data_IF_731789926355
#
_entry.id   IF_731789926355
#
_cell.length_a   1.000
_cell.length_b   1.000
_cell.length_c   1.000
_cell.angle_alpha   90.00
_cell.angle_beta   90.00
_cell.angle_gamma   90.00
#
_symmetry.space_group_name_H-M   'P 1'
#
loop_
_entity.id
_entity.type
_entity.pdbx_description
1 polymer ?
#
# COMPACT_ATOMS: atom_id res chain seq x y z
N UNK A 1 19.12 5.11 17.33
CA UNK A 1 18.01 5.81 16.55
C UNK A 1 17.85 7.15 16.45
N UNK A 2 17.68 7.51 15.78
CA UNK A 2 17.87 9.24 15.69
C UNK A 2 15.99 9.16 16.01
N UNK A 3 15.70 9.50 17.30
CA UNK A 3 14.78 10.01 17.46
C UNK A 3 14.10 11.30 16.64
N UNK A 4 12.77 11.52 15.95
CA UNK A 4 12.53 12.60 15.27
C UNK A 4 11.81 13.56 16.02
N UNK A 5 12.56 14.58 16.34
CA UNK A 5 11.58 15.76 16.90
C UNK A 5 10.38 16.23 16.19
N UNK A 6 8.97 16.22 16.79
CA UNK A 6 7.31 17.08 16.64
C UNK A 6 8.06 17.45 15.22
N UNK A 7 7.63 16.84 14.28
CA UNK A 7 6.65 16.67 13.29
C UNK A 7 5.72 15.85 12.95
N UNK A 8 4.24 16.31 12.50
CA UNK A 8 3.18 15.18 12.72
C UNK A 8 3.81 14.15 11.83
N UNK A 9 4.68 13.25 11.33
CA UNK A 9 4.62 12.28 10.43
C UNK A 9 3.48 11.32 11.02
N UNK A 10 2.44 11.44 10.06
CA UNK A 10 1.35 10.84 10.21
C UNK A 10 1.62 9.88 9.57
N UNK A 11 1.75 8.46 10.34
CA UNK A 11 2.33 7.09 9.39
C UNK A 11 0.69 6.80 8.81
N UNK A 12 0.68 6.43 7.32
CA UNK A 12 -0.33 5.87 6.70
C UNK A 12 0.00 4.50 6.98
N UNK A 13 -1.14 3.78 7.04
CA UNK A 13 -1.49 2.51 7.26
C UNK A 13 -2.09 1.82 5.56
N UNK A 14 -1.88 1.22 5.29
CA UNK A 14 -2.88 0.59 3.96
C UNK A 14 -2.15 -0.82 4.29
N UNK A 15 -3.27 -1.65 3.32
CA UNK A 15 -3.53 -3.37 3.39
C UNK A 15 -3.20 -3.19 1.77
N UNK A 16 -2.28 -4.21 1.26
CA UNK A 16 -2.12 -4.62 -0.19
C UNK A 16 -2.52 -6.17 -0.09
N UNK A 17 -2.65 -6.64 -1.65
CA UNK A 17 -2.62 -8.03 -1.74
C UNK A 17 -1.81 -8.13 -2.84
N UNK A 18 -1.49 -9.73 -3.01
CA UNK A 18 -0.66 -10.55 -4.54
C UNK A 18 -2.11 -11.08 -4.91
N UNK A 19 -2.47 -10.73 -6.08
CA UNK A 19 -3.61 -11.85 -6.83
C UNK A 19 -2.64 -12.38 -7.53
N UNK A 20 -2.18 -13.96 -8.11
CA UNK A 20 -1.23 -14.48 -8.77
C UNK A 20 -2.43 -15.67 -10.18
N UNK A 21 -1.86 -15.67 -10.93
CA UNK A 21 -2.37 -16.66 -11.65
C UNK A 21 -1.42 -17.83 -11.75
N UNK A 22 -1.96 -19.01 -12.26
CA UNK A 22 -1.12 -20.52 -12.48
C UNK A 22 0.14 -20.51 -13.07
N UNK A 23 0.34 -19.35 -14.26
CA UNK A 23 1.59 -18.78 -14.56
C UNK A 23 2.96 -18.36 -13.60
N UNK A 24 1.78 -17.58 -12.28
CA UNK A 24 3.00 -17.36 -11.89
C UNK A 24 3.17 -15.43 -11.80
N UNK A 25 2.43 -15.04 -12.58
CA UNK A 25 2.24 -13.34 -12.86
C UNK A 25 1.33 -12.84 -11.73
N UNK A 26 1.72 -11.70 -11.38
CA UNK A 26 0.76 -10.95 -10.42
C UNK A 26 0.15 -9.45 -10.67
N UNK A 27 -1.12 -9.56 -10.89
CA UNK A 27 -1.92 -8.47 -10.86
C UNK A 27 -1.25 -7.18 -10.06
N UNK A 28 -0.68 -6.03 -10.91
CA UNK A 28 -0.42 -4.43 -10.60
C UNK A 28 -1.22 -3.40 -11.08
N UNK A 29 -1.28 -2.70 -10.58
CA UNK A 29 -2.29 -1.23 -10.92
C UNK A 29 -1.26 0.06 -10.90
N UNK A 30 -1.44 0.40 -11.83
CA UNK A 30 -0.55 2.32 -12.11
C UNK A 30 -1.77 3.07 -11.83
N UNK A 31 -1.80 4.24 -10.91
CA UNK A 31 -2.26 4.99 -10.81
C UNK A 31 -2.23 6.13 -11.76
N UNK A 32 -3.33 6.75 -12.65
CA UNK A 32 -3.07 8.07 -13.63
C UNK A 32 -2.11 8.72 -12.66
N UNK A 33 -1.10 9.05 -13.84
CA UNK A 33 -0.33 10.32 -13.29
C UNK A 33 1.23 9.79 -12.10
N UNK A 34 1.24 8.68 -11.94
CA UNK A 34 2.44 8.08 -11.55
C UNK A 34 3.16 7.39 -12.61
N UNK A 35 4.56 7.03 -12.04
CA UNK A 35 5.74 6.21 -13.34
C UNK A 35 5.47 4.62 -12.89
N UNK A 36 5.39 4.33 -11.14
CA UNK A 36 5.18 3.18 -10.87
C UNK A 36 3.99 2.36 -10.63
N UNK A 37 4.70 0.64 -11.05
CA UNK A 37 3.36 -0.35 -10.75
C UNK A 37 2.89 -0.63 -9.23
N UNK A 38 1.85 -0.70 -8.88
CA UNK A 38 1.89 -1.15 -7.13
C UNK A 38 0.75 -2.30 -7.14
N UNK A 39 0.76 -2.58 -5.59
CA UNK A 39 -0.18 -3.68 -5.67
C UNK A 39 -1.43 -2.83 -5.14
N UNK A 40 -2.28 -3.79 -5.95
CA UNK A 40 -3.85 -3.49 -5.66
C UNK A 40 -4.01 -3.35 -4.09
N UNK A 41 -5.00 -2.56 -3.34
CA UNK A 41 -4.68 -2.18 -2.20
C UNK A 41 -5.48 -0.95 -1.30
N UNK A 42 -5.74 -0.14 -0.51
CA UNK A 42 -6.40 0.73 -0.47
C UNK A 42 -6.36 0.89 1.58
N UNK A 43 -6.34 2.33 1.60
CA UNK A 43 -6.40 2.23 3.54
C UNK A 43 -7.62 1.90 4.11
N UNK A 44 -7.56 0.75 5.28
CA UNK A 44 -8.61 0.35 5.80
C UNK A 44 -9.77 0.86 6.19
N UNK A 45 -10.75 0.66 5.98
CA UNK A 45 -12.03 1.29 6.74
C UNK A 45 -12.20 1.51 8.41
N UNK A 46 -12.76 2.04 9.35
CA UNK A 46 -12.66 1.56 10.89
C UNK A 46 -13.21 0.21 10.74
N UNK A 47 -13.01 -0.76 11.83
CA UNK A 47 -13.42 -1.85 12.35
C UNK A 47 -12.88 -2.65 11.85
N UNK A 48 -12.00 -2.53 10.18
CA UNK A 48 -11.69 -3.44 9.54
C UNK A 48 -10.32 -4.50 9.81
N UNK A 49 -10.07 -5.63 9.56
CA UNK A 49 -8.94 -6.24 10.14
C UNK A 49 -7.81 -5.71 9.06
N UNK A 50 -6.64 -5.60 9.23
CA UNK A 50 -5.64 -5.26 7.87
C UNK A 50 -4.97 -6.65 7.83
#
# INVERSE_FOLDING_TARGET
MPSNPSGIDKTISVSAVILRDPAGRWLTVRKRGTSCFMHPGGKPEPGESA
#
